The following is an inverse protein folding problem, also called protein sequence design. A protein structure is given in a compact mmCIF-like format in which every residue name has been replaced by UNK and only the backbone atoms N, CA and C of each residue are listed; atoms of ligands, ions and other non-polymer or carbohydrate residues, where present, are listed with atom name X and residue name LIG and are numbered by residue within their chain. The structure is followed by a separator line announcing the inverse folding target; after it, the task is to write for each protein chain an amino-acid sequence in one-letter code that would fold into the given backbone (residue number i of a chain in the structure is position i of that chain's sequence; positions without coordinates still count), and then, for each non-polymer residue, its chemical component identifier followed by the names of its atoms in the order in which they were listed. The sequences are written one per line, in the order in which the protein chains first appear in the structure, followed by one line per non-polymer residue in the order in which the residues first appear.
data_IF_429236712170
#
_entry.id   IF_429236712170
#
_cell.length_a   1.000
_cell.length_b   1.000
_cell.length_c   1.000
_cell.angle_alpha   90.00
_cell.angle_beta   90.00
_cell.angle_gamma   90.00
#
_symmetry.space_group_name_H-M   'P 1'
#
loop_
_entity.id
_entity.type
_entity.pdbx_description
1 polymer ?
#
# COMPACT_ATOMS: atom_id res chain seq x y z
N UNK A 1 -4.32 13.15 10.46
CA UNK A 1 -3.75 13.41 11.25
C UNK A 1 -4.30 13.60 12.76
N UNK A 2 -5.41 13.89 13.04
CA UNK A 2 -6.53 14.01 13.95
C UNK A 2 -6.98 12.21 14.72
N UNK A 3 -6.89 11.31 13.95
CA UNK A 3 -7.03 10.45 14.81
C UNK A 3 -6.40 9.12 14.69
N UNK A 4 -6.02 8.35 13.70
CA UNK A 4 -5.38 7.17 13.73
C UNK A 4 -3.35 7.54 14.08
N UNK A 5 -3.29 8.44 13.54
CA UNK A 5 -2.37 9.19 13.14
C UNK A 5 -1.74 10.28 14.61
N UNK A 6 -2.72 10.36 15.38
CA UNK A 6 -2.75 11.23 15.62
C UNK A 6 -1.48 10.43 17.05
N UNK A 7 -1.10 9.75 17.66
CA UNK A 7 0.05 9.12 18.19
C UNK A 7 1.69 9.81 17.76
N UNK A 8 1.78 9.73 16.45
CA UNK A 8 2.74 10.46 15.17
C UNK A 8 2.57 12.02 15.34
N UNK A 9 1.79 11.99 15.58
CA UNK A 9 1.61 13.79 15.10
C UNK A 9 2.12 13.99 16.67
N UNK A 10 1.29 13.90 17.56
CA UNK A 10 1.27 14.52 18.55
C UNK A 10 3.11 14.35 18.77
N UNK A 11 3.81 13.20 18.92
CA UNK A 11 4.98 12.85 19.35
C UNK A 11 6.08 13.88 18.75
N UNK A 12 5.50 14.46 17.53
CA UNK A 12 6.51 14.90 17.00
C UNK A 12 6.16 16.76 16.89
N UNK A 13 5.51 17.00 17.93
CA UNK A 13 5.23 18.58 17.71
C UNK A 13 5.67 18.61 19.31
N UNK A 14 5.90 20.17 20.00
CA UNK A 14 6.11 20.90 20.98
C UNK A 14 5.24 20.27 22.03
N UNK A 15 5.21 20.40 23.51
CA UNK A 15 4.26 20.35 24.22
C UNK A 15 3.21 21.20 24.37
N UNK A 16 3.35 22.69 24.32
CA UNK A 16 2.72 23.65 23.77
C UNK A 16 1.44 23.85 22.83
N UNK A 17 2.49 23.22 21.63
CA UNK A 17 1.41 23.18 20.11
C UNK A 17 0.65 21.82 20.43
N UNK A 18 1.24 20.64 21.17
CA UNK A 18 0.77 19.63 21.49
C UNK A 18 -1.73 19.52 22.44
N UNK A 19 -1.21 20.70 23.45
CA UNK A 19 -2.10 20.85 24.33
C UNK A 19 -3.25 21.84 23.04
N UNK A 20 -3.08 22.78 22.37
CA UNK A 20 -3.40 23.93 21.37
C UNK A 20 -4.34 22.69 20.40
N UNK A 21 -3.44 21.52 19.82
CA UNK A 21 -4.05 20.51 18.78
C UNK A 21 -4.82 19.58 19.49
N UNK A 22 -4.42 19.06 20.91
CA UNK A 22 -5.47 18.33 21.74
C UNK A 22 -6.96 18.77 21.64
N UNK A 23 -6.84 20.17 21.81
CA UNK A 23 -8.13 21.06 21.84
C UNK A 23 -9.09 21.00 20.35
N UNK A 24 -8.07 20.96 19.78
CA UNK A 24 -8.50 21.09 18.05
C UNK A 24 -9.35 19.67 17.78
N UNK A 25 -8.91 18.91 18.27
CA UNK A 25 -8.53 17.14 18.04
C UNK A 25 -10.11 17.20 19.04
N UNK A 26 -10.01 17.55 19.39
CA UNK A 26 -11.52 17.25 20.38
C UNK A 26 -12.77 17.76 19.55
N UNK A 27 -12.47 19.28 19.45
CA UNK A 27 -13.65 19.99 18.61
C UNK A 27 -13.56 19.31 16.88
N UNK A 28 -12.71 19.13 16.60
CA UNK A 28 -13.16 18.51 15.35
C UNK A 28 -13.82 16.94 15.23
N UNK A 29 -13.44 16.33 16.40
CA UNK A 29 -13.71 14.94 15.92
C UNK A 29 -15.41 15.02 16.77
N UNK A 30 -15.57 15.87 17.60
CA UNK A 30 -16.94 16.17 18.19
C UNK A 30 -17.71 16.55 17.04
N UNK A 31 -17.33 17.86 16.36
CA UNK A 31 -18.06 18.24 15.15
C UNK A 31 -18.15 16.83 14.05
N UNK A 32 -17.37 15.84 13.44
CA UNK A 32 -17.89 14.91 12.80
C UNK A 32 -18.58 14.08 13.06
N UNK A 33 -18.71 13.73 14.51
CA UNK A 33 -19.47 12.80 15.45
C UNK A 33 -20.96 13.73 15.24
N UNK A 34 -20.84 14.79 15.53
CA UNK A 34 -22.28 15.48 15.18
C UNK A 34 -22.95 15.62 14.09
N UNK A 35 -22.13 15.79 13.30
CA UNK A 35 -22.34 15.77 11.91
C UNK A 35 -23.02 14.70 11.27
N UNK A 36 -22.11 13.30 11.42
CA UNK A 36 -22.43 12.01 10.80
C UNK A 36 -23.38 11.33 11.57
N UNK A 37 -23.26 11.87 12.70
CA UNK A 37 -25.01 10.89 13.13
C UNK A 37 -26.52 12.00 13.26
N UNK A 38 -26.22 13.11 12.41
CA UNK A 38 -27.54 13.92 12.35
C UNK A 38 -27.97 14.33 10.91
N UNK A 39 -26.80 14.40 10.20
CA UNK A 39 -27.46 14.97 8.64
C UNK A 39 -26.11 13.90 7.94
N UNK A 40 -26.42 12.71 8.24
CA UNK A 40 -25.77 11.49 7.17
C UNK A 40 -26.76 10.47 7.49
N UNK A 41 -27.58 9.79 6.39
CA UNK A 41 -28.19 8.60 6.44
C UNK A 41 -27.50 7.27 6.35
N UNK A 42 -26.93 7.58 5.66
CA UNK A 42 -25.43 6.12 5.61
C UNK A 42 -24.49 6.23 5.32
N UNK A 43 -23.69 5.85 6.02
CA UNK A 43 -22.26 5.41 6.14
C UNK A 43 -21.61 5.00 5.35
N UNK A 44 -20.92 4.63 4.47
CA UNK A 44 -19.50 3.33 3.38
C UNK A 44 -18.44 4.04 3.69
N UNK A 45 -17.65 2.66 3.91
CA UNK A 45 -16.23 2.27 4.75
C UNK A 45 -15.33 2.24 3.30
N UNK A 46 -14.48 2.24 2.60
CA UNK A 46 -14.15 1.86 1.46
C UNK A 46 -12.73 0.49 1.98
N UNK A 47 -12.71 0.42 3.44
CA UNK A 47 -12.33 -0.86 3.94
C UNK A 47 -12.53 -1.51 5.45
N UNK A 48 -12.25 -2.67 5.83
CA UNK A 48 -12.45 -2.77 7.13
C UNK A 48 -11.86 -1.63 7.77
N UNK A 49 -10.49 -1.48 7.40
CA UNK A 49 -9.50 -0.28 8.68
C UNK A 49 -10.38 0.77 8.96
N UNK A 50 -11.07 0.95 7.67
CA UNK A 50 -12.03 2.80 7.86
C UNK A 50 -13.24 2.63 8.62
N UNK A 51 -13.72 0.92 8.50
CA UNK A 51 -15.35 1.15 9.61
C UNK A 51 -14.49 0.68 10.68
N UNK A 52 -13.65 0.12 11.39
CA UNK A 52 -12.88 0.11 12.86
C UNK A 52 -12.33 1.51 12.79
N UNK A 53 -12.10 2.98 12.43
CA UNK A 53 -11.71 3.54 12.70
C UNK A 53 -12.87 4.60 12.74
N UNK A 54 -13.57 4.76 12.10
CA UNK A 54 -14.77 5.47 12.25
C UNK A 54 -16.03 4.84 13.49
N UNK A 55 -16.05 3.33 13.88
CA UNK A 55 -16.32 3.07 15.12
C UNK A 55 -15.67 3.45 16.14
N UNK A 56 -14.26 3.07 16.16
CA UNK A 56 -13.55 3.77 17.36
C UNK A 56 -13.18 5.04 17.94
N UNK A 57 -13.32 6.12 17.03
CA UNK A 57 -13.17 7.36 16.68
C UNK A 57 -14.27 8.29 16.87
N UNK A 58 -15.50 7.99 16.47
CA UNK A 58 -16.65 8.75 16.51
C UNK A 58 -17.72 8.03 16.73
N UNK A 59 -17.47 6.55 16.75
CA UNK A 59 -19.26 5.94 17.26
C UNK A 59 -20.00 5.52 16.37
N UNK A 60 -19.38 5.57 15.09
CA UNK A 60 -20.40 5.88 13.82
C UNK A 60 -19.79 4.30 13.27
N UNK A 61 -21.39 3.74 12.75
CA UNK A 61 -21.59 2.27 12.41
C UNK A 61 -21.12 2.77 10.51
N UNK A 62 -20.61 2.44 9.91
CA UNK A 62 -20.45 1.98 8.49
C UNK A 62 -20.81 0.54 8.04
N UNK A 63 -21.09 0.83 6.85
CA UNK A 63 -21.31 -0.41 5.66
C UNK A 63 -19.57 -0.35 4.86
N UNK A 64 -19.22 -1.70 4.49
CA UNK A 64 -17.94 -1.55 3.28
C UNK A 64 -18.54 -2.01 2.39
N UNK A 65 -18.28 -1.15 1.73
CA UNK A 65 -17.64 -1.06 -0.19
C UNK A 65 -16.81 -0.98 -0.59
N UNK A 66 -15.95 -2.34 -0.98
CA UNK A 66 -14.35 -1.87 -1.48
C UNK A 66 -14.72 -1.35 -3.24
N UNK A 67 -14.50 0.02 -2.81
CA UNK A 67 -13.80 0.90 -4.26
C UNK A 67 -13.52 0.14 -5.53
N UNK A 68 -14.05 -0.25 -6.70
CA UNK A 68 -12.97 -0.69 -8.21
C UNK A 68 -11.97 0.00 -8.21
N UNK A 69 -10.97 -0.83 -9.12
CA UNK A 69 -9.96 0.05 -9.51
C UNK A 69 -10.35 1.08 -10.40
N UNK A 70 -9.53 1.98 -10.42
CA UNK A 70 -9.71 3.15 -11.59
C UNK A 70 -10.02 2.61 -12.47
N UNK A 71 -10.83 2.76 -13.57
CA UNK A 71 -11.57 2.11 -14.99
C UNK A 71 -9.85 2.65 -15.94
N UNK A 72 -9.05 1.50 -16.15
CA UNK A 72 -7.77 2.05 -17.22
C UNK A 72 -7.63 0.59 -17.74
N UNK A 73 -7.12 0.85 -18.67
CA UNK A 73 -6.50 -0.78 -19.54
C UNK A 73 -5.35 -1.63 -19.23
N UNK A 74 -5.77 -1.66 -18.51
CA UNK A 74 -5.09 -3.01 -17.29
C UNK A 74 -4.79 -4.01 -18.17
N UNK A 75 -3.37 -4.79 -18.09
CA UNK A 75 -3.36 -5.72 -18.77
C UNK A 75 -2.19 -6.75 -17.92
N UNK A 76 -1.90 -7.90 -18.28
CA UNK A 76 -0.77 -8.66 -17.69
C UNK A 76 -0.17 -8.92 -19.32
N UNK A 77 1.34 -8.41 -19.28
CA UNK A 77 2.33 -9.09 -20.78
C UNK A 77 3.39 -9.35 -20.42
N UNK A 78 3.06 -11.01 -19.15
CA UNK A 78 3.87 -11.53 -18.53
C UNK A 78 4.48 -11.40 -16.96
N UNK A 79 5.55 -12.25 -16.53
CA UNK A 79 5.85 -12.31 -15.17
C UNK A 79 7.78 -11.57 -15.44
N UNK A 80 8.29 -10.39 -15.31
CA UNK A 80 9.23 -10.19 -15.57
C UNK A 80 10.09 -10.68 -14.55
N UNK A 81 11.70 -9.94 -14.70
CA UNK A 81 12.76 -10.05 -13.30
C UNK A 81 12.67 -9.09 -12.30
N UNK A 82 11.27 -8.42 -12.52
CA UNK A 82 11.86 -7.26 -11.10
C UNK A 82 10.10 -6.73 -10.24
N UNK A 83 10.60 -6.29 -9.45
CA UNK A 83 9.28 -6.30 -8.21
C UNK A 83 9.11 -4.84 -8.65
N UNK A 84 7.67 -4.35 -8.60
CA UNK A 84 7.36 -2.96 -9.04
C UNK A 84 6.66 -2.91 -7.80
N UNK A 85 6.76 -1.02 -7.07
CA UNK A 85 6.37 -0.38 -6.26
C UNK A 85 5.92 0.96 -6.65
N UNK A 86 4.83 1.22 -6.32
CA UNK A 86 4.02 2.72 -7.18
C UNK A 86 3.41 3.52 -5.98
N UNK A 87 3.90 4.71 -5.64
CA UNK A 87 3.36 5.60 -4.45
C UNK A 87 3.91 6.92 -4.64
N UNK A 88 2.95 7.67 -3.90
CA UNK A 88 3.98 8.89 -3.23
C UNK A 88 4.82 8.45 -2.44
N UNK A 89 6.57 9.34 -2.18
CA UNK A 89 7.51 8.76 -1.90
C UNK A 89 7.31 9.21 -0.39
N UNK A 90 6.84 8.79 0.83
CA UNK A 90 6.71 9.52 2.21
C UNK A 90 7.10 8.43 3.04
N UNK A 91 7.44 8.88 4.25
CA UNK A 91 7.67 7.71 5.07
C UNK A 91 6.67 6.61 6.01
N UNK A 92 5.31 6.85 5.04
CA UNK A 92 3.82 6.16 5.57
C UNK A 92 3.55 4.91 4.46
N UNK A 93 4.14 5.27 3.30
CA UNK A 93 4.29 4.26 2.24
C UNK A 93 5.73 3.16 1.83
N UNK A 94 6.61 3.33 3.30
CA UNK A 94 7.66 2.59 3.92
C UNK A 94 8.38 2.02 3.07
N UNK A 95 8.66 2.91 1.98
CA UNK A 95 9.70 2.32 0.77
C UNK A 95 11.16 1.47 1.62
N UNK A 96 11.05 2.55 2.04
CA UNK A 96 12.90 2.50 2.91
C UNK A 96 12.83 0.75 3.19
N UNK A 97 11.90 0.26 4.14
CA UNK A 97 11.28 -1.43 4.43
C UNK A 97 11.52 -1.89 2.89
N UNK A 98 11.13 -1.81 2.03
CA UNK A 98 11.08 -2.51 0.82
C UNK A 98 12.59 -2.28 0.24
N UNK A 99 13.01 -1.26 0.33
CA UNK A 99 14.82 -1.16 -0.37
C UNK A 99 15.51 -1.91 1.04
N UNK A 100 15.72 -1.79 2.06
CA UNK A 100 16.14 -2.83 3.43
C UNK A 100 15.64 -4.25 3.30
N UNK A 101 15.06 -4.71 2.39
CA UNK A 101 14.79 -6.10 2.30
C UNK A 101 15.45 -6.68 1.04
N UNK A 102 15.35 -5.53 -0.13
CA UNK A 102 16.13 -6.20 -1.01
C UNK A 102 17.91 -6.12 -0.87
N UNK A 103 18.08 -5.63 0.24
CA UNK A 103 19.81 -5.71 0.70
C UNK A 103 19.58 -6.96 1.28
N UNK A 104 18.34 -7.70 2.09
CA UNK A 104 19.22 -8.62 2.84
C UNK A 104 19.35 -10.18 1.82
N UNK A 105 20.20 -10.74 2.24
CA UNK A 105 20.64 -12.27 1.56
C UNK A 105 19.47 -13.59 1.64
N UNK A 106 18.52 -12.63 1.65
CA UNK A 106 17.23 -13.97 1.14
C UNK A 106 16.73 -13.24 -0.04
N UNK A 107 17.25 -12.21 -0.57
CA UNK A 107 16.06 -11.69 -1.44
C UNK A 107 16.75 -11.90 -2.63
N UNK A 108 18.20 -12.29 -2.42
CA UNK A 108 19.41 -12.54 -3.58
C UNK A 108 19.39 -11.34 -4.67
N UNK A 109 19.48 -11.83 -6.23
CA UNK A 109 19.89 -9.87 -6.96
C UNK A 109 18.29 -9.91 -7.77
N UNK A 110 17.29 -10.04 -6.91
CA UNK A 110 15.96 -9.43 -6.68
C UNK A 110 16.00 -7.68 -7.77
N UNK A 111 15.51 -7.72 -8.80
CA UNK A 111 15.61 -6.15 -9.28
C UNK A 111 14.33 -5.31 -8.77
N UNK A 112 14.55 -3.96 -8.74
CA UNK A 112 13.24 -3.24 -8.33
C UNK A 112 13.24 -1.97 -9.02
N UNK A 113 12.19 -1.70 -9.22
CA UNK A 113 11.43 -0.23 -10.03
C UNK A 113 10.65 0.05 -9.11
N UNK A 114 10.81 1.44 -8.39
CA UNK A 114 9.96 2.32 -7.59
C UNK A 114 9.71 3.44 -8.38
N UNK A 115 8.34 3.84 -8.43
CA UNK A 115 7.92 5.12 -9.73
C UNK A 115 7.38 5.67 -8.52
N UNK A 116 7.35 7.09 -8.39
CA UNK A 116 6.98 8.15 -7.71
C UNK A 116 7.64 9.07 -7.20
N UNK A 117 7.12 10.31 -6.48
CA UNK A 117 7.83 11.56 -6.42
C UNK A 117 7.58 11.77 -4.64
N UNK A 118 7.80 12.60 -3.77
CA UNK A 118 7.68 12.63 -2.39
C UNK A 118 8.83 13.29 -1.42
N UNK A 119 8.90 13.33 -0.50
CA UNK A 119 9.91 14.44 0.77
C UNK A 119 10.77 12.97 0.46
N UNK A 120 10.42 11.63 0.55
CA UNK A 120 11.31 10.45 1.20
C UNK A 120 12.10 10.37 -0.34
N UNK A 121 12.27 10.97 -1.71
CA UNK A 121 13.06 11.07 -2.58
C UNK A 121 14.61 10.78 -2.40
N UNK A 122 15.22 11.79 -1.90
CA UNK A 122 16.65 11.79 -1.66
C UNK A 122 17.28 10.86 -0.60
N UNK A 123 16.44 10.69 0.42
CA UNK A 123 16.60 9.42 1.42
C UNK A 123 16.77 7.94 1.40
N UNK A 124 15.59 7.82 0.11
CA UNK A 124 15.97 6.30 -0.52
C UNK A 124 16.62 6.17 -1.87
N UNK A 125 17.07 7.24 -2.02
CA UNK A 125 18.38 6.86 -3.16
C UNK A 125 20.04 6.88 -2.17
N UNK A 126 19.52 8.07 -0.94
CA UNK A 126 20.48 7.47 -0.17
C UNK A 126 20.82 6.30 0.28
N UNK A 127 19.47 5.81 0.29
CA UNK A 127 19.63 4.27 1.32
C UNK A 127 19.90 3.41 0.44
N UNK A 128 19.65 3.50 -0.98
CA UNK A 128 20.19 2.47 -1.91
C UNK A 128 21.44 2.40 -2.37
N UNK A 129 22.69 4.12 -2.70
CA UNK A 129 23.86 3.54 -2.58
C UNK A 129 24.61 3.40 -1.11
N UNK A 130 24.40 3.61 -0.13
CA UNK A 130 24.79 3.15 1.07
C UNK A 130 24.69 1.43 1.38
N UNK A 131 23.24 0.65 0.58
CA UNK A 131 23.58 -0.47 0.61
C UNK A 131 23.75 -1.48 -0.39
N UNK A 132 24.52 -0.31 -1.34
CA UNK A 132 25.10 -0.95 -2.29
C UNK A 132 24.26 -1.34 -3.36
N UNK A 133 22.97 -0.86 -4.08
CA UNK A 133 21.72 -1.51 -4.29
C UNK A 133 21.09 -0.68 -5.90
N UNK A 134 22.62 0.03 -6.27
CA UNK A 134 22.24 0.80 -7.24
C UNK A 134 21.92 0.28 -8.71
N UNK A 135 22.73 -0.84 -8.63
CA UNK A 135 22.45 -1.59 -10.27
C UNK A 135 21.25 -2.54 -9.97
N UNK A 136 20.46 -2.78 -9.34
CA UNK A 136 19.11 -3.20 -9.15
C UNK A 136 18.12 -2.45 -8.27
N UNK A 137 17.96 -1.40 -7.87
CA UNK A 137 17.09 -0.55 -7.55
C UNK A 137 17.40 0.24 -8.26
N UNK A 138 15.79 0.74 -8.99
CA UNK A 138 15.69 1.97 -9.60
C UNK A 138 14.56 3.19 -9.59
N UNK A 139 14.99 4.17 -9.09
CA UNK A 139 14.06 5.12 -8.90
C UNK A 139 13.76 5.96 -10.00
N UNK A 140 12.46 5.89 -10.36
CA UNK A 140 12.38 6.09 -12.06
C UNK A 140 11.53 7.23 -11.70
N UNK A 141 11.19 7.90 -10.57
CA UNK A 141 10.48 9.60 -10.96
C UNK A 141 8.99 9.21 -10.86
N UNK A 142 8.52 10.39 -11.12
CA UNK A 142 7.21 10.25 -11.68
C UNK A 142 6.85 10.08 -13.25
N UNK A 143 6.21 8.81 -13.74
CA UNK A 143 5.92 7.70 -14.47
C UNK A 143 4.68 8.16 -15.14
N UNK A 144 4.41 8.35 -16.55
CA UNK A 144 3.03 8.74 -16.81
C UNK A 144 1.67 7.47 -17.02
N UNK A 145 0.62 7.57 -17.00
CA UNK A 145 -0.47 6.86 -16.75
C UNK A 145 0.43 5.47 -17.55
N UNK A 146 0.71 5.56 -18.79
CA UNK A 146 1.01 4.37 -19.62
C UNK A 146 2.24 3.78 -19.13
N UNK A 147 3.15 4.52 -18.56
CA UNK A 147 4.70 3.87 -18.42
C UNK A 147 3.97 2.60 -16.93
N UNK A 148 3.48 3.91 -16.20
CA UNK A 148 2.70 3.13 -14.84
C UNK A 148 2.16 1.15 -15.09
N UNK A 149 1.25 1.39 -16.20
CA UNK A 149 0.23 0.68 -16.74
C UNK A 149 1.28 -0.62 -17.21
N UNK A 150 2.84 0.02 -18.33
CA UNK A 150 3.60 -0.79 -18.47
C UNK A 150 4.50 -1.95 -17.17
N UNK A 151 4.50 -0.97 -16.37
CA UNK A 151 5.09 -1.26 -15.13
C UNK A 151 4.49 -2.60 -14.54
N UNK A 152 3.23 -1.94 -14.09
CA UNK A 152 2.22 -3.58 -13.62
C UNK A 152 2.02 -4.27 -14.58
N UNK A 153 2.50 -4.56 -15.94
CA UNK A 153 1.98 -5.43 -16.80
C UNK A 153 2.79 -6.23 -17.10
N UNK A 154 4.28 -6.10 -17.03
CA UNK A 154 5.33 -6.69 -17.05
C UNK A 154 6.54 -7.00 -15.84
N UNK A 155 6.01 -6.19 -14.82
CA UNK A 155 6.70 -7.07 -13.19
C UNK A 155 6.42 -8.40 -12.69
N UNK A 156 7.11 -8.87 -12.31
CA UNK A 156 7.10 -10.36 -11.25
C UNK A 156 5.56 -9.90 -10.44
N UNK A 157 5.95 -9.54 -9.48
CA UNK A 157 4.99 -8.70 -8.31
C UNK A 157 4.96 -7.22 -8.25
N UNK A 158 3.92 -7.00 -7.38
CA UNK A 158 4.21 -5.84 -6.86
C UNK A 158 4.36 -5.35 -5.29
N UNK A 159 5.01 -4.53 -4.78
CA UNK A 159 5.14 -3.88 -3.17
C UNK A 159 5.06 -2.89 -2.80
N UNK A 160 3.97 -3.14 -1.78
CA UNK A 160 3.23 -2.02 -1.48
C UNK A 160 3.00 -2.47 0.27
N UNK A 161 4.04 -1.86 0.94
CA UNK A 161 4.12 -2.20 2.33
C UNK A 161 3.59 -0.82 3.25
N UNK A 162 2.27 0.10 2.97
CA UNK A 162 2.67 0.77 3.66
C UNK A 162 1.99 0.73 5.32
N UNK A 163 2.02 1.90 5.90
CA UNK A 163 1.80 1.54 7.29
C UNK A 163 -0.04 2.32 7.38
N UNK A 164 -1.00 1.33 8.01
CA UNK A 164 -2.18 1.56 7.93
C UNK A 164 -2.66 2.25 6.97
N UNK A 165 -2.48 2.03 6.21
CA UNK A 165 -2.97 2.60 4.60
C UNK A 165 -4.57 2.40 4.75
N UNK A 166 -5.57 3.23 4.01
CA UNK A 166 -6.54 3.60 4.08
C UNK A 166 -7.79 2.28 3.05
N UNK A 167 -6.85 2.38 2.54
CA UNK A 167 -7.49 1.72 1.31
C UNK A 167 -6.05 0.83 0.28
N UNK A 168 -5.58 1.36 -0.15
CA UNK A 168 -4.58 0.74 -1.21
C UNK A 168 -4.36 1.17 -2.54
N UNK A 169 -5.33 1.82 -3.17
CA UNK A 169 -5.41 1.38 -4.94
C UNK A 169 -4.45 0.41 -5.37
N UNK A 170 -3.63 1.01 -5.37
CA UNK A 170 -2.21 0.41 -5.72
C UNK A 170 -2.26 -1.51 -5.86
N UNK A 171 -2.70 -1.88 -4.79
CA UNK A 171 -3.06 -3.34 -4.68
C UNK A 171 -4.46 -3.83 -5.52
N UNK A 172 -5.46 -3.00 -5.95
CA UNK A 172 -6.39 -3.08 -7.18
C UNK A 172 -6.04 -3.41 -7.92
N UNK A 173 -5.41 -1.87 -8.50
CA UNK A 173 -4.57 -2.16 -9.63
C UNK A 173 -3.50 -2.81 -10.32
N UNK A 174 -2.77 -3.27 -9.06
CA UNK A 174 -2.20 -4.75 -9.69
C UNK A 174 -2.74 -5.91 -9.99
N UNK A 175 -3.47 -6.02 -8.86
CA UNK A 175 -4.90 -7.03 -9.00
C UNK A 175 -5.38 -7.24 -10.77
N UNK A 176 -5.83 -5.84 -10.86
CA UNK A 176 -6.50 -6.01 -12.38
C UNK A 176 -5.55 -6.12 -13.58
N UNK A 177 -4.36 -6.03 -13.19
CA UNK A 177 -3.21 -6.19 -13.99
C UNK A 177 -2.41 -7.56 -13.84
N UNK A 178 -3.33 -8.19 -13.10
CA UNK A 178 -2.98 -9.89 -12.84
C UNK A 178 -1.72 -10.17 -12.03
N UNK A 179 -1.34 -9.36 -11.12
CA UNK A 179 0.03 -9.32 -10.19
C UNK A 179 -0.51 -9.04 -8.78
N UNK A 180 0.24 -10.57 -8.09
CA UNK A 180 0.21 -10.35 -6.83
C UNK A 180 0.81 -9.31 -5.91
N UNK A 181 0.37 -8.97 -4.73
CA UNK A 181 1.22 -8.17 -4.03
C UNK A 181 1.52 -8.62 -3.19
N UNK A 182 2.84 -8.12 -2.54
CA UNK A 182 3.64 -8.34 -1.35
C UNK A 182 3.73 -7.23 -0.29
N UNK A 183 2.80 -6.86 0.63
CA UNK A 183 2.45 -6.52 1.69
C UNK A 183 2.66 -6.79 2.75
N UNK A 184 2.33 -5.70 4.36
CA UNK A 184 2.78 -6.16 5.46
C UNK A 184 1.33 -6.06 6.28
N UNK A 185 1.15 -6.51 7.46
CA UNK A 185 0.34 -7.00 8.52
C UNK A 185 -0.31 -5.82 9.05
N UNK A 186 0.87 -4.80 9.09
CA UNK A 186 0.32 -3.28 9.50
C UNK A 186 -0.15 -2.54 8.52
N UNK A 187 -0.42 -3.20 7.40
CA UNK A 187 -0.22 -2.23 5.91
C UNK A 187 -2.19 -1.84 6.03
N UNK A 188 -2.73 -2.06 6.69
CA UNK A 188 -4.45 -1.62 6.75
C UNK A 188 -5.06 -2.09 5.92
N UNK A 189 -5.45 -1.65 4.50
CA UNK A 189 -6.30 -1.74 3.64
C UNK A 189 -5.36 -2.83 2.17
N UNK A 190 -4.35 -2.57 2.16
CA UNK A 190 -3.83 -3.68 1.59
C UNK A 190 -3.77 -5.15 2.08
N UNK A 191 -3.52 -5.26 3.38
CA UNK A 191 -3.54 -6.37 4.17
C UNK A 191 -4.50 -6.93 4.54
N UNK A 192 -5.77 -6.37 4.13
CA UNK A 192 -7.53 -6.85 3.92
C UNK A 192 -7.27 -7.48 2.77
N UNK A 193 -7.31 -6.82 2.07
CA UNK A 193 -7.03 -7.04 0.30
C UNK A 193 -6.90 -8.25 0.07
N UNK A 194 -5.13 -8.27 0.23
CA UNK A 194 -4.46 -9.52 -0.13
C UNK A 194 -4.53 -10.84 0.66
N UNK A 195 -5.19 -11.90 -0.32
CA UNK A 195 -5.30 -13.26 1.14
C UNK A 195 -3.26 -13.83 0.71
N UNK A 196 -3.12 -14.43 1.66
CA UNK A 196 -1.93 -14.63 2.33
C UNK A 196 -1.52 -15.63 1.33
N UNK A 197 -0.76 -16.17 0.39
CA UNK A 197 -0.23 -17.31 -0.12
C UNK A 197 -1.05 -17.66 -1.70
N UNK A 198 -2.15 -16.47 -1.34
CA UNK A 198 -3.72 -16.69 -2.28
C UNK A 198 -3.38 -15.54 -3.59
N UNK A 199 -3.59 -14.12 -3.02
CA UNK A 199 -3.42 -13.55 -4.44
C UNK A 199 -2.51 -12.73 -4.12
N UNK A 200 -1.20 -12.51 -2.78
CA UNK A 200 -0.38 -12.50 -2.56
C UNK A 200 0.98 -12.49 -1.70
N UNK A 201 1.54 -12.22 -0.95
CA UNK A 201 2.30 -12.35 0.18
C UNK A 201 1.84 -11.36 1.51
N UNK A 202 1.29 -11.55 2.63
CA UNK A 202 0.97 -10.61 3.87
C UNK A 202 2.28 -10.82 5.20
N UNK A 203 3.48 -10.17 4.88
CA UNK A 203 4.99 -9.93 5.72
C UNK A 203 4.58 -9.55 6.80
N UNK A 204 5.32 -9.67 7.90
CA UNK A 204 5.39 -9.10 9.20
C UNK A 204 6.32 -8.14 8.37
N UNK A 205 6.08 -6.64 9.31
CA UNK A 205 6.67 -5.19 8.92
C UNK A 205 8.02 -5.14 9.29
N UNK A 206 9.11 -6.27 8.57
CA UNK A 206 10.67 -6.35 8.98
C UNK A 206 10.90 -6.44 7.60
N UNK A 207 12.29 -6.45 7.42
CA UNK A 207 13.07 -6.45 6.10
C UNK A 207 13.26 -8.14 5.89
N UNK A 208 13.85 -8.77 6.80
CA UNK A 208 13.61 -10.33 6.82
C UNK A 208 12.16 -11.21 6.04
N UNK A 209 11.78 -10.54 6.69
CA UNK A 209 10.44 -11.12 6.36
C UNK A 209 9.63 -10.64 4.77
N UNK A 210 10.38 -9.40 4.26
CA UNK A 210 9.97 -9.17 3.23
C UNK A 210 10.94 -9.92 2.22
N UNK A 211 12.26 -9.68 2.41
CA UNK A 211 12.88 -10.71 1.64
C UNK A 211 12.53 -11.34 1.39
N UNK A 212 11.87 -12.63 2.56
CA UNK A 212 11.30 -13.97 2.22
C UNK A 212 10.54 -13.95 0.96
N UNK A 213 9.58 -12.95 1.18
CA UNK A 213 8.36 -12.97 0.49
C UNK A 213 9.16 -12.70 -0.68
N UNK A 214 10.38 -11.85 -1.12
CA UNK A 214 10.42 -10.88 -2.54
C UNK A 214 11.13 -12.58 -2.97
N UNK A 215 11.89 -13.25 -2.16
CA UNK A 215 12.22 -14.42 -2.69
C UNK A 215 11.68 -15.61 -3.54
N UNK A 216 10.84 -15.65 -2.66
CA UNK A 216 9.48 -16.57 -3.10
C UNK A 216 8.71 -16.64 -4.55
N UNK A 217 8.03 -14.83 -4.68
CA UNK A 217 7.66 -14.54 -5.42
C UNK A 217 8.96 -14.47 -7.18
N UNK A 218 10.45 -14.21 -7.00
CA UNK A 218 11.34 -13.89 -7.78
C UNK A 218 11.71 -15.65 -8.43
N UNK A 219 12.27 -16.01 -7.23
CA UNK A 219 12.48 -17.94 -7.36
C UNK A 219 11.47 -19.11 -8.11
N UNK A 220 10.77 -18.67 -7.70
CA UNK A 220 8.63 -19.57 -8.38
C UNK A 220 8.01 -18.48 -8.91
N UNK A 221 7.99 -18.76 -10.37
CA UNK A 221 7.41 -17.81 -11.64
C UNK A 221 6.36 -18.30 -11.52
N UNK A 222 5.90 -19.88 -11.39
CA UNK A 222 4.49 -20.27 -11.28
C UNK A 222 3.77 -20.05 -10.18
N UNK A 223 4.41 -20.07 -8.68
CA UNK A 223 3.68 -19.45 -7.75
C UNK A 223 3.16 -17.86 -8.22
N UNK A 224 4.15 -16.89 -8.93
CA UNK A 224 4.13 -15.89 -8.99
C UNK A 224 2.57 -15.46 -9.99
N UNK A 225 2.79 -16.40 -10.84
CA UNK A 225 1.24 -16.57 -11.83
C UNK A 225 0.18 -17.03 -11.23
N UNK A 226 0.22 -17.85 -10.49
CA UNK A 226 -1.02 -18.52 -9.84
C UNK A 226 -1.49 -17.55 -9.16
N UNK A 227 -0.78 -16.26 -7.91
CA UNK A 227 -1.08 -15.82 -7.15
C UNK A 227 -1.68 -14.32 -8.13
N UNK A 228 -1.07 -14.08 -8.64
CA UNK A 228 -1.53 -13.41 -9.92
C UNK A 228 -2.88 -13.24 -10.44
N UNK A 229 -3.04 -14.64 -10.77
CA UNK A 229 -4.46 -15.00 -11.60
C UNK A 229 -5.44 -15.20 -10.54
N UNK A 230 -5.11 -15.29 -9.19
CA UNK A 230 -6.30 -15.38 -8.38
C UNK A 230 -7.02 -14.14 -7.75
N UNK A 231 -5.55 -13.20 -7.43
CA UNK A 231 -5.50 -11.91 -7.55
C UNK A 231 -6.65 -11.33 -8.39
N UNK A 232 -6.55 -11.19 -10.34
CA UNK A 232 -7.35 -10.56 -11.12
C UNK A 232 -8.51 -10.86 -10.80
N UNK A 233 -8.75 -12.64 -10.33
CA UNK A 233 -10.05 -13.14 -10.06
C UNK A 233 -10.78 -12.36 -8.95
N UNK A 234 -10.23 -12.03 -8.15
CA UNK A 234 -10.81 -11.17 -6.78
C UNK A 234 -11.04 -9.86 -7.27
N UNK A 235 -10.80 -9.27 -7.92
CA UNK A 235 -11.16 -7.49 -8.61
C UNK A 235 -12.14 -7.94 -9.25
N UNK A 236 -12.17 -8.88 -10.22
CA UNK A 236 -13.00 -9.26 -11.39
C UNK A 236 -14.49 -8.30 -10.58
N UNK A 237 -15.29 -9.72 -9.56
CA UNK A 237 -16.69 -8.78 -9.32
C UNK A 237 -16.44 -7.19 -8.69
N UNK A 238 -15.15 -6.56 -8.12
CA UNK A 238 -15.43 -5.19 -8.21
C UNK A 238 -15.61 -4.02 -9.26
N UNK A 239 -15.29 -4.51 -10.50
CA UNK A 239 -15.21 -3.96 -10.95
C UNK A 239 -16.62 -3.76 -11.84
N UNK A 240 -17.42 -4.86 -11.25
CA UNK A 240 -19.10 -4.75 -11.74
C UNK A 240 -19.69 -4.37 -11.19
N UNK A 241 -19.38 -4.29 -9.92
CA UNK A 241 -20.23 -3.11 -9.06
C UNK A 241 -20.31 -1.69 -9.57
N UNK A 242 -20.04 -1.60 -10.25
CA UNK A 242 -19.42 -0.40 -11.28
C UNK A 242 -20.23 0.01 -12.06
N UNK A 243 -20.74 -1.17 -12.29
CA UNK A 243 -22.01 -1.07 -13.45
C UNK A 243 -23.59 -0.57 -13.33
#
# INVERSE_FOLDING_TARGET
EYYDLWPRFSASISPKARVKESVKRVLISSADRWLLTRNVTEVVAQSRTIQRRLRADLGVKADVLLPPPPPRPYRCDGYGDYIFAVSRLTPLKRLDLFVRALAQPAAGAARAVIAGDGESRGALQELINALGLSDRVRLAGRVSDGEMLDHYARCRAVCFPPIGEDYGFVTVEAFASRKGVLTCADSGGPAELVRDGETGLVCEPSASSLAAGIARVMDDSAFAERIGTAAAARAAPMXXXXR
#
